data_IF_035568169850
#
_entry.id   IF_035568169850
#
_cell.length_a   1.000
_cell.length_b   1.000
_cell.length_c   1.000
_cell.angle_alpha   90.00
_cell.angle_beta   90.00
_cell.angle_gamma   90.00
#
_symmetry.space_group_name_H-M   'P 1'
#
loop_
_entity.id
_entity.type
_entity.pdbx_description
1 polymer ?
#
# COMPACT_ATOMS: atom_id res chain seq x y z
N UNK A 1 -2.21 -28.54 -60.48
CA UNK A 1 -0.77 -27.52 -59.56
C UNK A 1 -1.51 -26.40 -58.84
N UNK A 2 -3.17 -25.62 -59.96
CA UNK A 2 -3.23 -24.12 -58.53
C UNK A 2 -4.01 -24.60 -57.47
N UNK A 3 -4.54 -25.68 -57.46
CA UNK A 3 -5.48 -26.30 -56.16
C UNK A 3 -4.12 -26.54 -54.98
N UNK A 4 -3.28 -27.37 -55.29
CA UNK A 4 -1.72 -27.49 -54.56
C UNK A 4 -1.33 -26.57 -54.01
N UNK A 5 -1.00 -25.41 -54.53
CA UNK A 5 -0.38 -23.63 -53.96
C UNK A 5 -1.39 -23.32 -52.88
N UNK A 6 -2.71 -23.79 -53.34
CA UNK A 6 -3.85 -23.16 -52.60
C UNK A 6 -3.48 -23.85 -51.33
N UNK A 7 -3.35 -25.28 -50.94
CA UNK A 7 -3.56 -25.64 -50.07
C UNK A 7 -2.55 -25.47 -48.88
N UNK A 8 -0.84 -25.84 -49.21
CA UNK A 8 0.02 -24.73 -48.57
C UNK A 8 -0.36 -23.55 -48.07
N UNK A 9 -0.68 -22.83 -48.78
CA UNK A 9 -1.33 -21.58 -48.27
C UNK A 9 -2.28 -21.44 -47.08
N UNK A 10 -3.64 -21.67 -47.21
CA UNK A 10 -4.39 -22.38 -46.32
C UNK A 10 -3.56 -23.07 -44.91
N UNK A 11 -2.97 -24.26 -45.34
CA UNK A 11 -1.93 -24.78 -44.55
C UNK A 11 -1.37 -23.90 -43.33
N UNK A 12 -0.45 -22.99 -44.02
CA UNK A 12 0.17 -21.62 -43.70
C UNK A 12 -0.26 -20.63 -42.53
N UNK A 13 -1.61 -20.40 -43.43
CA UNK A 13 -2.59 -19.32 -42.80
C UNK A 13 -3.34 -19.83 -41.08
N UNK A 14 -3.51 -21.25 -41.71
CA UNK A 14 -3.99 -21.78 -39.79
C UNK A 14 -2.53 -22.20 -38.87
N UNK A 15 -1.69 -22.24 -38.94
CA UNK A 15 -0.46 -22.51 -38.51
C UNK A 15 0.02 -20.92 -38.00
N UNK A 16 -0.07 -19.94 -38.68
CA UNK A 16 0.49 -18.84 -38.16
C UNK A 16 -1.25 -18.14 -37.55
N UNK A 17 -2.27 -18.52 -37.58
CA UNK A 17 -3.11 -18.59 -36.74
C UNK A 17 -2.89 -19.32 -35.08
N UNK A 18 -2.70 -20.38 -34.89
CA UNK A 18 -1.74 -21.16 -34.06
C UNK A 18 -1.39 -20.24 -33.36
N UNK A 19 -0.24 -19.43 -33.75
CA UNK A 19 0.95 -19.36 -33.48
C UNK A 19 0.50 -18.04 -32.59
N UNK A 20 -0.56 -17.08 -33.19
CA UNK A 20 -1.00 -15.82 -33.07
C UNK A 20 -1.43 -15.81 -32.36
N UNK A 21 -2.24 -17.21 -31.57
CA UNK A 21 -3.38 -17.52 -30.34
C UNK A 21 -2.54 -17.41 -29.07
N UNK A 22 -1.56 -18.46 -29.17
CA UNK A 22 -0.55 -18.17 -27.95
C UNK A 22 0.06 -17.25 -27.75
N UNK A 23 0.47 -16.34 -28.73
CA UNK A 23 0.92 -15.09 -28.40
C UNK A 23 0.04 -14.01 -27.65
N UNK A 24 -1.17 -14.14 -28.05
CA UNK A 24 -2.27 -13.49 -27.23
C UNK A 24 -2.29 -13.81 -26.23
N UNK A 25 -2.80 -15.27 -25.82
CA UNK A 25 -2.55 -16.08 -24.43
C UNK A 25 -1.39 -15.68 -23.20
N UNK A 26 -0.18 -15.74 -24.05
CA UNK A 26 0.74 -16.02 -23.51
C UNK A 26 1.13 -13.73 -22.99
N UNK A 27 0.89 -13.14 -23.65
CA UNK A 27 0.87 -11.93 -23.34
C UNK A 27 -0.28 -11.11 -22.54
N UNK A 28 -1.18 -12.05 -22.05
CA UNK A 28 -2.57 -11.57 -22.00
C UNK A 28 -2.39 -12.30 -19.95
N UNK A 29 -1.44 -13.46 -19.94
CA UNK A 29 -0.73 -14.35 -18.81
C UNK A 29 0.19 -13.21 -18.03
N UNK A 30 1.16 -12.78 -18.46
CA UNK A 30 1.76 -12.02 -18.56
C UNK A 30 1.47 -10.75 -17.57
N UNK A 31 0.93 -10.18 -18.49
CA UNK A 31 0.04 -8.54 -17.80
C UNK A 31 -1.07 -9.17 -16.24
N UNK A 32 -1.29 -10.06 -16.26
CA UNK A 32 -2.75 -10.87 -15.56
C UNK A 32 -1.58 -11.07 -14.15
N UNK A 33 -0.28 -12.00 -14.32
CA UNK A 33 0.48 -11.63 -12.77
C UNK A 33 0.53 -10.59 -12.61
N UNK A 34 1.66 -9.88 -13.75
CA UNK A 34 2.41 -8.52 -13.27
C UNK A 34 1.01 -7.65 -12.51
N UNK A 35 -0.07 -7.46 -12.80
CA UNK A 35 -0.75 -6.71 -11.82
C UNK A 35 -1.08 -7.48 -10.74
N UNK A 36 -1.38 -8.58 -10.18
CA UNK A 36 -1.41 -9.65 -8.99
C UNK A 36 0.02 -9.41 -8.38
N UNK A 37 0.62 -9.35 -8.73
CA UNK A 37 1.97 -9.15 -7.79
C UNK A 37 1.75 -7.87 -7.50
N UNK A 38 1.62 -6.62 -8.12
CA UNK A 38 1.62 -5.08 -7.80
C UNK A 38 0.38 -5.26 -6.46
N UNK A 39 -0.79 -5.67 -6.95
CA UNK A 39 -2.02 -6.01 -5.61
C UNK A 39 -1.41 -6.51 -4.59
N UNK A 40 -0.58 -7.62 -4.30
CA UNK A 40 0.42 -8.02 -2.92
C UNK A 40 1.16 -7.07 -2.57
N UNK A 41 2.23 -6.44 -3.34
CA UNK A 41 2.75 -5.14 -2.52
C UNK A 41 1.73 -4.59 -2.13
N UNK A 42 1.05 -3.98 -2.82
CA UNK A 42 0.76 -2.99 -2.12
C UNK A 42 -0.50 -2.83 -1.00
N UNK A 43 -0.56 -4.55 -0.67
CA UNK A 43 -1.64 -5.32 0.47
C UNK A 43 -0.44 -5.21 1.91
N UNK A 44 0.78 -5.59 1.23
CA UNK A 44 2.14 -5.86 1.91
C UNK A 44 2.33 -4.27 3.07
N UNK A 45 2.78 -3.35 1.83
CA UNK A 45 2.70 -1.52 2.37
C UNK A 45 1.51 -1.03 3.09
N UNK A 46 -0.02 -1.44 2.30
CA UNK A 46 -0.98 -1.32 3.47
C UNK A 46 -0.95 -1.39 4.77
N UNK A 47 -0.34 -3.30 5.15
CA UNK A 47 -0.33 -3.72 5.96
C UNK A 47 0.59 -3.37 6.67
N UNK A 48 1.81 -2.65 6.43
CA UNK A 48 2.91 -2.30 7.33
C UNK A 48 2.31 -1.17 7.57
N UNK A 49 1.06 -0.17 7.33
CA UNK A 49 0.97 0.83 7.96
C UNK A 49 0.75 0.78 9.63
N UNK A 50 0.06 -0.59 9.65
CA UNK A 50 -0.39 -0.88 11.00
C UNK A 50 0.62 -0.98 11.89
N UNK A 51 1.55 -1.66 11.36
CA UNK A 51 2.75 -2.06 12.43
C UNK A 51 3.53 -0.92 12.82
N UNK A 52 3.41 -0.03 11.78
CA UNK A 52 4.08 1.64 11.96
C UNK A 52 3.28 2.29 13.01
N UNK A 53 2.01 2.31 13.02
CA UNK A 53 1.33 3.09 13.93
C UNK A 53 1.58 2.62 15.16
N UNK A 54 1.59 1.60 15.50
CA UNK A 54 1.98 1.07 16.78
C UNK A 54 3.56 1.09 17.58
N UNK A 55 4.32 1.00 15.73
CA UNK A 55 5.94 1.46 16.76
C UNK A 55 6.23 3.03 16.42
N UNK A 56 5.42 4.00 15.94
CA UNK A 56 5.52 5.11 16.15
C UNK A 56 4.67 5.52 18.09
N UNK A 57 3.70 5.41 18.64
CA UNK A 57 2.97 5.47 19.56
C UNK A 57 4.67 4.18 20.78
N UNK A 58 5.10 3.27 20.42
CA UNK A 58 6.30 2.55 21.36
C UNK A 58 7.26 3.61 21.57
N UNK A 59 8.13 3.92 20.57
CA UNK A 59 9.31 4.98 20.30
C UNK A 59 8.49 6.32 21.24
N UNK A 60 7.42 6.63 20.71
CA UNK A 60 7.08 8.10 21.83
C UNK A 60 7.48 7.61 23.09
N UNK A 61 6.85 6.68 23.76
CA UNK A 61 7.06 6.43 24.96
C UNK A 61 8.17 5.87 25.66
N UNK A 62 9.20 5.70 24.74
CA UNK A 62 10.75 5.16 25.24
C UNK A 62 11.74 6.71 25.18
N UNK A 63 10.68 7.25 24.14
CA UNK A 63 11.70 8.72 24.13
C UNK A 63 11.23 9.24 25.24
N UNK A 64 10.26 9.64 25.79
CA UNK A 64 9.45 10.32 26.78
C UNK A 64 10.39 9.73 28.25
N UNK A 65 10.05 8.72 28.11
CA UNK A 65 11.17 8.14 29.48
C UNK A 65 12.48 7.80 29.61
N UNK A 66 12.88 7.72 28.58
CA UNK A 66 14.48 7.94 28.60
C UNK A 66 15.26 8.88 28.25
N UNK A 67 14.75 9.88 27.56
CA UNK A 67 15.38 11.35 26.53
C UNK A 67 16.47 10.68 25.61
N UNK A 68 16.65 8.97 25.81
CA UNK A 68 17.77 9.36 24.39
C UNK A 68 17.24 9.30 23.27
N UNK A 69 18.30 10.16 22.56
CA UNK A 69 18.51 10.62 21.06
C UNK A 69 17.67 9.11 19.99
N UNK A 70 18.67 8.39 20.46
CA UNK A 70 18.33 7.03 19.43
C UNK A 70 16.81 6.84 19.46
N UNK A 71 15.64 6.78 20.53
CA UNK A 71 14.38 7.22 20.09
C UNK A 71 13.63 8.25 19.14
N UNK A 72 13.93 9.31 20.01
CA UNK A 72 13.52 10.55 19.11
C UNK A 72 14.07 10.18 17.12
N UNK A 73 14.95 10.17 16.89
CA UNK A 73 15.88 9.33 15.75
C UNK A 73 15.06 8.63 14.77
N UNK A 74 14.51 7.25 15.73
CA UNK A 74 13.79 5.78 15.39
C UNK A 74 12.64 6.62 15.14
N UNK A 75 11.79 7.84 15.98
CA UNK A 75 10.47 7.78 15.62
C UNK A 75 10.25 8.77 14.50
N UNK A 76 11.07 9.88 14.60
CA UNK A 76 11.59 10.16 13.02
C UNK A 76 11.51 9.54 11.94
N UNK A 77 12.15 8.86 11.71
CA UNK A 77 11.94 8.03 10.75
C UNK A 77 10.71 6.86 10.13
N UNK A 78 10.01 6.50 11.29
CA UNK A 78 8.97 6.13 11.74
C UNK A 78 7.74 6.54 10.61
N UNK A 79 7.60 7.98 11.47
CA UNK A 79 6.98 8.93 11.04
C UNK A 79 6.99 9.30 9.27
N UNK A 80 8.63 9.40 8.66
CA UNK A 80 8.60 9.94 7.23
C UNK A 80 7.88 8.43 7.15
N UNK A 81 8.73 7.22 6.92
CA UNK A 81 8.17 6.10 6.28
C UNK A 81 6.50 5.48 6.35
N UNK A 82 5.93 6.19 7.40
CA UNK A 82 4.49 5.94 7.50
C UNK A 82 3.72 6.52 6.68
N UNK A 83 4.43 8.10 6.32
CA UNK A 83 4.20 9.03 5.74
C UNK A 83 4.04 8.86 3.84
N UNK A 84 5.49 8.92 3.40
CA UNK A 84 6.30 8.01 2.28
C UNK A 84 4.89 6.64 1.93
N UNK A 85 4.93 6.17 2.75
CA UNK A 85 4.23 4.92 2.32
C UNK A 85 2.54 4.64 1.95
N UNK A 86 2.03 5.59 2.74
CA UNK A 86 0.91 6.10 2.52
C UNK A 86 0.42 6.93 1.13
N UNK A 87 1.53 8.07 0.89
CA UNK A 87 1.62 8.32 -0.39
C UNK A 87 2.03 7.48 -1.44
N UNK A 88 2.98 7.15 -1.21
CA UNK A 88 2.73 5.33 -2.50
C UNK A 88 1.50 4.10 -2.30
N UNK A 89 0.62 4.35 -1.61
CA UNK A 89 -0.76 3.74 -1.76
C UNK A 89 -1.58 4.68 -2.56
N UNK A 90 -1.22 5.91 -2.24
CA UNK A 90 -2.61 6.71 -3.02
C UNK A 90 -2.42 7.09 -4.19
N UNK A 91 -1.09 7.35 -4.68
CA UNK A 91 -0.36 8.08 -5.93
C UNK A 91 0.46 6.93 -6.99
N UNK A 92 0.45 6.00 -6.01
CA UNK A 92 1.54 4.75 -6.61
C UNK A 92 3.11 4.99 -6.68
N UNK A 93 3.74 3.81 -6.71
CA UNK A 93 5.52 3.59 -6.81
C UNK A 93 5.79 3.00 -7.76
N UNK A 94 6.52 2.73 -9.22
CA UNK A 94 6.37 1.86 -9.98
C UNK A 94 7.59 1.08 -9.71
N UNK A 95 8.68 1.64 -9.18
CA UNK A 95 10.37 1.19 -8.18
C UNK A 95 9.91 0.33 -7.86
N UNK A 96 8.80 0.88 -6.90
CA UNK A 96 8.28 -0.60 -5.42
C UNK A 96 7.62 -1.33 -6.24
N UNK A 97 6.96 -1.52 -7.64
CA UNK A 97 5.88 -1.89 -8.09
C UNK A 97 4.58 -1.74 -7.34
N UNK A 98 4.30 -0.68 -6.83
CA UNK A 98 2.76 -0.48 -6.15
C UNK A 98 1.91 0.43 -7.40
N UNK A 99 1.13 -0.26 -7.64
CA UNK A 99 0.17 0.29 -8.91
C UNK A 99 -0.35 1.69 -8.40
N UNK A 100 -0.36 2.62 -8.90
CA UNK A 100 -1.90 3.88 -8.80
C UNK A 100 -2.94 2.97 -8.83
N UNK A 101 -3.92 3.04 -7.40
CA UNK A 101 -5.20 2.88 -6.90
C UNK A 101 -6.34 3.72 -8.07
N UNK A 102 -7.09 3.27 -8.79
CA UNK A 102 -8.20 4.22 -8.73
C UNK A 102 -9.52 3.72 -7.94
N UNK A 103 -9.57 2.97 -7.06
CA UNK A 103 -11.16 2.32 -6.60
C UNK A 103 -11.16 3.29 -5.23
N UNK A 104 -12.42 3.82 -5.32
CA UNK A 104 -12.66 4.74 -4.49
C UNK A 104 -13.06 4.52 -3.10
N UNK A 105 -13.19 3.38 -2.70
CA UNK A 105 -13.30 2.76 -1.29
C UNK A 105 -11.61 3.42 -0.53
N UNK A 106 -11.05 2.48 -1.75
CA UNK A 106 -9.54 3.14 -0.82
C UNK A 106 -9.05 4.15 -0.56
N UNK A 107 -9.64 4.69 -1.94
CA UNK A 107 -8.90 6.37 -1.96
C UNK A 107 -9.79 7.34 -0.82
N UNK A 108 -11.11 6.70 -0.35
CA UNK A 108 -11.39 7.21 0.73
C UNK A 108 -11.28 6.61 2.34
N UNK A 109 -10.49 5.32 2.14
CA UNK A 109 -10.31 4.97 3.50
C UNK A 109 -8.76 5.93 3.68
N UNK A 110 -7.90 5.94 2.79
CA UNK A 110 -6.48 6.54 2.57
C UNK A 110 -6.63 7.83 3.50
N UNK A 111 -7.73 8.80 2.75
CA UNK A 111 -8.37 10.27 3.12
C UNK A 111 -8.36 10.17 4.44
N UNK A 112 -9.23 9.14 5.16
CA UNK A 112 -9.50 8.96 6.44
C UNK A 112 -8.36 8.78 7.32
N UNK A 113 -7.47 8.05 6.99
CA UNK A 113 -6.14 8.02 7.79
C UNK A 113 -5.63 8.64 7.70
N UNK A 114 -5.06 9.79 6.59
CA UNK A 114 -4.84 11.22 6.55
C UNK A 114 -5.08 11.73 7.68
N UNK A 115 -6.45 12.14 7.63
CA UNK A 115 -7.15 12.94 8.46
C UNK A 115 -6.89 12.45 10.08
N UNK A 116 -6.82 11.16 10.10
CA UNK A 116 -6.29 10.88 11.55
C UNK A 116 -5.08 11.23 12.06
N UNK A 117 -4.17 10.71 10.71
CA UNK A 117 -2.33 11.28 11.02
C UNK A 117 -2.12 12.37 11.05
N UNK A 118 -2.74 13.53 10.46
CA UNK A 118 -2.30 14.68 11.19
C UNK A 118 -2.44 15.48 12.37
N UNK A 119 -3.45 15.34 13.13
CA UNK A 119 -3.22 15.74 14.49
C UNK A 119 -2.58 14.35 15.24
N UNK A 120 -2.22 13.21 15.09
CA UNK A 120 -0.86 12.11 15.52
C UNK A 120 0.25 12.95 15.08
N UNK A 121 0.34 12.90 13.79
CA UNK A 121 1.77 13.54 14.10
C UNK A 121 2.22 14.56 14.38
N UNK A 122 1.29 15.53 14.76
CA UNK A 122 2.00 16.82 15.59
C UNK A 122 1.69 16.49 17.32
N UNK A 123 1.05 15.13 17.84
CA UNK A 123 0.73 15.15 19.08
C UNK A 123 2.76 14.74 19.22
N UNK A 124 2.84 13.65 18.22
CA UNK A 124 4.39 13.22 18.05
C UNK A 124 5.47 13.80 17.67
N UNK A 125 5.72 15.22 17.08
CA UNK A 125 5.98 16.58 16.98
C UNK A 125 6.66 16.85 18.36
N UNK A 126 5.23 17.19 19.05
CA UNK A 126 5.29 17.82 19.97
C UNK A 126 6.48 17.17 20.93
N UNK A 127 5.69 16.12 20.96
CA UNK A 127 6.87 15.30 21.94
C UNK A 127 8.61 15.24 21.36
N UNK A 128 8.92 15.46 20.55
CA UNK A 128 9.89 15.27 20.11
C UNK A 128 10.73 16.86 19.43
N UNK A 129 10.01 17.53 19.71
CA UNK A 129 10.59 19.17 19.39
C UNK A 129 11.46 19.28 20.88
N UNK A 130 12.19 20.38 20.50
CA UNK A 130 13.10 20.90 21.51
C UNK A 130 12.50 21.80 22.28
N UNK A 131 12.62 22.34 23.25
CA UNK A 131 11.96 23.23 24.07
C UNK A 131 10.20 23.01 24.95
N UNK A 132 9.63 21.83 24.08
CA UNK A 132 8.21 21.45 24.42
C UNK A 132 8.18 21.69 26.11
N UNK A 133 7.09 22.03 26.56
CA UNK A 133 6.91 22.14 27.79
C UNK A 133 6.44 20.67 28.35
N UNK A 134 6.26 20.33 29.74
CA UNK A 134 6.16 18.89 30.47
C UNK A 134 4.39 19.04 30.25
N UNK A 135 3.64 19.76 30.14
CA UNK A 135 2.87 20.05 30.16
C UNK A 135 2.02 19.80 28.73
N UNK A 136 2.59 20.13 27.70
CA UNK A 136 2.44 19.86 26.31
C UNK A 136 2.87 18.48 25.92
N UNK A 137 3.95 18.00 26.67
CA UNK A 137 4.40 16.59 26.67
C UNK A 137 3.72 15.28 26.69
N UNK A 138 2.85 16.29 28.05
CA UNK A 138 1.80 15.22 28.85
C UNK A 138 0.56 14.89 28.02
N UNK A 139 0.05 15.99 27.38
CA UNK A 139 -0.80 16.29 26.64
C UNK A 139 -0.45 15.36 25.21
N UNK A 140 0.58 15.69 24.90
CA UNK A 140 0.97 14.88 23.65
C UNK A 140 0.65 13.23 23.72
N UNK A 141 1.40 12.97 24.54
CA UNK A 141 1.49 11.52 24.83
C UNK A 141 -0.26 10.96 25.28
N UNK A 142 -1.23 11.74 26.42
CA UNK A 142 -2.31 11.66 26.52
C UNK A 142 -3.04 11.14 25.51
N UNK A 143 -3.31 12.19 24.41
CA UNK A 143 -3.62 11.82 22.88
C UNK A 143 -3.65 10.79 22.23
N UNK A 144 -2.11 10.44 21.99
CA UNK A 144 -1.94 9.38 21.53
C UNK A 144 -1.89 8.14 21.89
N UNK A 145 -2.31 8.13 23.30
CA UNK A 145 -2.46 6.98 24.01
C UNK A 145 -4.23 6.35 23.37
N UNK A 146 -5.17 7.76 23.86
CA UNK A 146 -6.40 7.59 23.19
C UNK A 146 -6.99 7.43 21.97
N UNK A 147 -5.84 7.73 20.55
CA UNK A 147 -5.82 7.63 19.19
C UNK A 147 -4.99 6.53 18.50
N UNK A 148 -4.23 5.77 19.71
CA UNK A 148 -3.19 4.93 18.54
C UNK A 148 -4.21 3.74 18.10
N UNK A 149 -4.97 2.92 18.80
CA UNK A 149 -5.92 2.01 18.39
C UNK A 149 -7.05 2.71 17.98
N UNK A 150 -7.57 3.68 17.30
CA UNK A 150 -8.22 4.32 16.48
C UNK A 150 -7.31 4.22 15.54
N UNK A 151 -6.27 4.58 15.16
CA UNK A 151 -5.23 5.19 13.84
C UNK A 151 -5.11 3.70 13.73
N UNK A 152 -4.78 3.01 14.16
CA UNK A 152 -4.74 1.68 14.12
C UNK A 152 -5.82 0.63 13.33
N UNK A 153 -6.98 0.42 13.93
CA UNK A 153 -8.13 0.64 13.09
C UNK A 153 -8.02 0.72 11.54
N UNK A 154 -7.93 2.12 11.66
CA UNK A 154 -8.05 3.15 10.56
C UNK A 154 -7.02 2.51 9.05
N UNK A 155 -5.91 2.09 9.82
CA UNK A 155 -4.72 1.94 9.14
C UNK A 155 -5.23 0.31 8.67
N UNK A 156 -5.82 -0.40 9.23
CA UNK A 156 -6.53 -2.18 8.99
C UNK A 156 -7.48 -1.77 8.00
N UNK A 157 -8.27 -0.99 8.12
CA UNK A 157 -9.24 -0.85 7.04
C UNK A 157 -8.86 -0.46 5.58
N UNK A 158 -8.01 0.44 5.65
CA UNK A 158 -6.76 0.23 4.03
C UNK A 158 -6.35 -0.95 4.15
N UNK A 159 -5.87 -1.49 4.48
CA UNK A 159 -5.35 -2.84 4.33
C UNK A 159 -6.30 -4.33 3.82
N UNK A 160 -7.37 -3.65 4.39
CA UNK A 160 -8.75 -4.60 4.33
C UNK A 160 -9.38 -3.86 3.19
N UNK A 161 -9.17 -2.77 2.38
CA UNK A 161 -9.95 -2.76 1.38
C UNK A 161 -9.29 -2.62 -0.13
N UNK A 162 -8.13 -2.88 0.18
CA UNK A 162 -6.52 -3.58 -1.10
C UNK A 162 -7.64 -5.13 -0.88
N UNK A 163 -6.95 -6.04 0.22
CA UNK A 163 -7.66 -7.15 0.06
C UNK A 163 -8.51 -7.60 -0.49
N UNK A 164 -9.56 -6.89 -0.25
CA UNK A 164 -11.35 -6.85 -0.99
C UNK A 164 -11.22 -6.84 -2.69
N UNK A 165 -10.62 -5.63 -2.99
CA UNK A 165 -10.36 -5.37 -4.29
C UNK A 165 -9.29 -6.48 -4.97
N UNK A 166 -8.40 -6.89 -4.43
CA UNK A 166 -7.54 -8.07 -5.14
C UNK A 166 -8.78 -9.35 -5.04
N UNK A 167 -9.19 -9.91 -4.02
CA UNK A 167 -9.73 -10.85 -3.85
C UNK A 167 -10.96 -10.66 -4.93
N UNK A 168 -11.62 -10.07 -5.06
CA UNK A 168 -12.60 -9.44 -6.33
C UNK A 168 -12.45 -9.67 -7.42
N UNK A 169 -10.93 -9.14 -7.75
CA UNK A 169 -10.56 -9.14 -9.38
C UNK A 169 -9.77 -10.55 -9.80
N UNK A 170 -9.80 -11.10 -8.26
CA UNK A 170 -9.42 -12.98 -8.53
C UNK A 170 -10.96 -13.74 -8.80
N UNK A 171 -11.73 -13.50 -8.21
CA UNK A 171 -13.04 -13.86 -8.12
C UNK A 171 -13.06 -13.57 -9.69
N UNK A 172 -13.06 -12.69 -9.94
CA UNK A 172 -13.62 -12.47 -11.52
C UNK A 172 -13.29 -12.89 -12.82
N UNK A 173 -11.89 -12.98 -12.22
CA UNK A 173 -10.75 -14.35 -13.15
C UNK A 173 -10.57 -15.06 -13.39
N UNK A 174 -11.77 -16.13 -12.21
CA UNK A 174 -12.12 -17.64 -11.78
C UNK A 174 -13.45 -17.99 -12.66
N UNK A 175 -14.43 -16.54 -12.51
CA UNK A 175 -15.48 -17.07 -13.41
C UNK A 175 -16.01 -16.87 -14.67
N UNK A 176 -14.55 -16.33 -15.49
CA UNK A 176 -14.35 -16.18 -17.24
C UNK A 176 -14.14 -17.47 -17.76
#
# INVERSE_FOLDING_TARGET
MKRFNSIHFILGVLVGLLFLTEIVTVGWTIRTVSKQKGDAVSINEAGRQRMLTQKMAKEAIFFTSTHEARWKQSLEKTMELFETSLDELEHGNPEKGIAKTADPNILNEIKRLREMWTPFKEALTTIIRDGSSKDEIKKAIEFISENNIPLLKQANAVTKAFEKLSSAKIKHLMEL
#
